data_IF_373888022574
#
_entry.id   IF_373888022574
#
_cell.length_a   1.000
_cell.length_b   1.000
_cell.length_c   1.000
_cell.angle_alpha   90.00
_cell.angle_beta   90.00
_cell.angle_gamma   90.00
#
_symmetry.space_group_name_H-M   'P 1'
#
loop_
_entity.id
_entity.type
_entity.pdbx_description
1 polymer ?
#
# COMPACT_ATOMS: atom_id res chain seq x y z
N UNK A 1 14.72 3.00 -0.50
CA UNK A 1 14.60 2.21 -1.44
C UNK A 1 14.58 3.25 -2.44
N UNK A 2 14.34 4.96 -1.90
CA UNK A 2 14.47 5.54 -3.25
C UNK A 2 15.37 6.88 -2.37
N UNK A 3 16.40 7.20 -2.94
CA UNK A 3 17.14 8.54 -2.21
C UNK A 3 16.55 9.76 -3.25
N UNK A 4 15.47 10.03 -2.86
CA UNK A 4 14.64 10.64 -3.03
C UNK A 4 13.50 11.08 -2.71
N UNK A 5 12.55 11.80 -2.01
CA UNK A 5 11.47 12.03 -1.71
C UNK A 5 10.20 12.05 -2.70
N UNK A 6 9.30 11.32 -1.86
CA UNK A 6 7.66 11.34 -2.84
C UNK A 6 7.20 12.26 -2.47
N UNK A 7 6.84 13.63 -3.71
CA UNK A 7 6.05 14.15 -3.56
C UNK A 7 5.02 14.44 -4.85
N UNK A 8 4.34 15.65 -4.81
CA UNK A 8 3.11 15.78 -6.13
C UNK A 8 3.72 15.30 -7.78
N UNK A 9 5.21 15.78 -7.89
CA UNK A 9 5.67 15.72 -9.24
C UNK A 9 6.23 13.34 -9.45
N UNK A 10 6.61 13.11 -8.24
CA UNK A 10 6.84 11.97 -8.43
C UNK A 10 5.99 10.80 -7.45
N UNK A 11 4.69 11.48 -6.62
CA UNK A 11 4.00 10.26 -6.05
C UNK A 11 3.35 9.18 -6.92
N UNK A 12 3.67 9.90 -8.58
CA UNK A 12 2.51 8.73 -9.93
C UNK A 12 3.76 7.41 -10.17
N UNK A 13 5.10 8.05 -10.22
CA UNK A 13 5.77 7.14 -10.60
C UNK A 13 6.72 6.49 -9.35
N UNK A 14 6.06 6.87 -8.06
CA UNK A 14 6.54 5.90 -6.83
C UNK A 14 5.12 4.70 -6.77
N UNK A 15 3.60 4.51 -6.98
CA UNK A 15 2.71 4.00 -7.20
C UNK A 15 3.57 3.08 -8.30
N UNK A 16 3.89 3.72 -9.19
CA UNK A 16 3.52 2.80 -10.64
C UNK A 16 4.46 1.76 -10.25
N UNK A 17 5.58 2.09 -9.70
CA UNK A 17 6.73 1.47 -9.24
C UNK A 17 6.81 0.12 -8.55
N UNK A 18 5.73 0.58 -7.55
CA UNK A 18 5.01 0.09 -6.41
C UNK A 18 4.30 -1.35 -7.14
N UNK A 19 3.58 -1.02 -7.89
CA UNK A 19 2.46 -2.00 -8.47
C UNK A 19 3.06 -2.46 -9.39
N UNK A 20 3.92 -2.72 -10.22
CA UNK A 20 4.51 -3.04 -11.38
C UNK A 20 5.61 -4.07 -10.03
N UNK A 21 6.16 -4.01 -9.39
CA UNK A 21 7.58 -4.45 -8.28
C UNK A 21 6.63 -5.65 -7.83
N UNK A 22 5.06 -5.30 -7.44
CA UNK A 22 4.81 -6.39 -7.07
C UNK A 22 3.71 -7.28 -7.56
N UNK A 23 3.55 -7.12 -9.25
CA UNK A 23 3.15 -7.73 -10.61
C UNK A 23 3.93 -8.68 -10.48
N UNK A 24 5.74 -7.98 -10.99
CA UNK A 24 6.65 -9.44 -11.21
C UNK A 24 6.88 -10.17 -9.91
N UNK A 25 7.04 -9.63 -8.92
CA UNK A 25 6.97 -10.69 -7.50
C UNK A 25 5.97 -11.91 -7.85
N UNK A 26 4.87 -11.38 -8.01
CA UNK A 26 3.89 -12.29 -8.18
C UNK A 26 4.00 -13.21 -8.90
N UNK A 27 4.08 -12.92 -10.53
CA UNK A 27 4.75 -13.22 -11.49
C UNK A 27 5.11 -14.44 -11.28
N UNK A 28 6.72 -14.13 -10.84
CA UNK A 28 7.88 -15.00 -10.32
C UNK A 28 7.36 -15.98 -9.49
N UNK A 29 6.71 -15.60 -8.39
CA UNK A 29 6.09 -16.71 -7.07
C UNK A 29 5.10 -17.74 -7.77
N UNK A 30 4.65 -17.53 -8.49
CA UNK A 30 3.31 -18.04 -9.49
C UNK A 30 4.14 -19.14 -10.51
N UNK A 31 4.75 -18.29 -11.51
CA UNK A 31 5.58 -19.27 -12.33
C UNK A 31 7.06 -20.35 -11.83
N UNK A 32 7.26 -19.57 -10.82
CA UNK A 32 8.28 -20.45 -9.89
C UNK A 32 7.77 -21.14 -8.93
N UNK A 33 6.75 -21.61 -8.90
CA UNK A 33 6.36 -22.73 -8.07
C UNK A 33 6.13 -24.04 -8.31
N UNK A 34 6.75 -25.03 -9.34
CA UNK A 34 6.74 -26.16 -9.19
C UNK A 34 8.14 -26.09 -9.08
N UNK A 35 9.22 -25.19 -9.86
CA UNK A 35 10.24 -25.25 -9.33
C UNK A 35 10.72 -25.78 -8.00
N UNK A 36 9.93 -24.64 -7.26
CA UNK A 36 9.89 -24.35 -5.83
C UNK A 36 9.65 -25.46 -5.04
N UNK A 37 8.77 -26.23 -5.51
CA UNK A 37 8.39 -27.74 -4.80
C UNK A 37 9.39 -28.50 -5.15
N UNK A 38 9.65 -29.12 -6.32
CA UNK A 38 10.84 -30.12 -6.81
C UNK A 38 12.47 -29.42 -5.78
N UNK A 39 12.42 -28.57 -6.24
CA UNK A 39 14.19 -28.11 -5.06
C UNK A 39 13.91 -28.33 -3.48
N UNK A 40 13.09 -28.09 -3.05
CA UNK A 40 12.37 -28.74 -1.30
C UNK A 40 12.57 -29.53 -1.17
N UNK A 41 11.50 -30.15 -2.31
CA UNK A 41 12.20 -31.91 -2.25
C UNK A 41 12.82 -32.74 -2.03
N UNK A 42 14.25 -31.97 -3.40
CA UNK A 42 15.22 -32.39 -3.21
C UNK A 42 16.19 -32.32 -2.05
N UNK A 43 16.02 -30.98 -1.77
CA UNK A 43 17.19 -30.64 -0.22
C UNK A 43 16.53 -31.28 0.86
N UNK A 44 15.22 -31.70 1.27
CA UNK A 44 14.68 -32.71 2.23
C UNK A 44 15.65 -33.80 1.80
N UNK A 45 15.21 -34.70 0.43
CA UNK A 45 16.10 -36.11 0.15
C UNK A 45 17.67 -36.15 0.61
N UNK A 46 18.46 -34.67 0.28
CA UNK A 46 19.70 -34.34 0.39
C UNK A 46 19.93 -34.56 1.58
N UNK A 47 19.19 -33.86 2.51
CA UNK A 47 19.34 -33.90 4.36
C UNK A 47 18.80 -35.25 4.64
N UNK A 48 18.47 -36.01 3.98
CA UNK A 48 18.02 -37.61 4.84
C UNK A 48 19.04 -38.03 4.50
N UNK A 49 19.72 -38.18 3.24
CA UNK A 49 21.04 -38.73 2.76
C UNK A 49 22.23 -38.40 3.52
N UNK A 50 22.26 -37.19 3.99
CA UNK A 50 23.38 -36.59 4.58
C UNK A 50 23.30 -37.13 6.25
N UNK A 51 22.02 -37.00 6.63
CA UNK A 51 21.71 -37.52 8.12
C UNK A 51 22.18 -39.07 8.23
N UNK A 52 21.61 -39.69 7.23
CA UNK A 52 22.39 -41.45 6.88
C UNK A 52 23.67 -41.68 7.05
N UNK A 53 24.28 -40.54 6.02
CA UNK A 53 25.56 -41.17 6.64
C UNK A 53 26.27 -40.74 7.15
N UNK A 54 26.28 -39.80 7.67
CA UNK A 54 26.66 -39.30 9.34
C UNK A 54 26.59 -40.17 10.26
N UNK A 55 25.48 -40.75 10.24
CA UNK A 55 25.26 -41.94 11.30
C UNK A 55 25.41 -43.25 10.56
N UNK A 56 25.98 -43.60 9.79
CA UNK A 56 26.89 -44.60 8.87
C UNK A 56 28.26 -44.34 9.65
N UNK A 57 28.84 -43.26 9.18
CA UNK A 57 29.99 -43.09 9.61
C UNK A 57 30.88 -42.99 11.21
N UNK A 58 29.51 -42.53 12.20
CA UNK A 58 29.57 -43.16 13.50
C UNK A 58 29.52 -44.01 13.84
N UNK A 59 29.31 -45.36 12.67
CA UNK A 59 28.86 -46.24 13.61
C UNK A 59 30.04 -47.45 13.10
N UNK A 60 30.26 -46.95 11.89
CA UNK A 60 31.38 -48.09 10.71
C UNK A 60 32.82 -47.58 10.47
N UNK A 61 33.67 -48.22 11.33
CA UNK A 61 35.07 -48.04 11.36
C UNK A 61 35.28 -49.20 9.74
N UNK A 62 35.41 -48.20 9.00
CA UNK A 62 36.65 -47.90 7.92
C UNK A 62 36.36 -49.42 6.72
N UNK A 63 35.25 -49.19 5.94
CA UNK A 63 35.37 -50.02 4.58
C UNK A 63 34.40 -49.63 4.11
N UNK A 64 33.85 -48.69 3.94
CA UNK A 64 32.75 -48.80 2.57
C UNK A 64 32.71 -47.74 1.84
N UNK A 65 33.28 -47.26 0.05
CA UNK A 65 33.50 -47.20 -0.77
C UNK A 65 32.35 -45.57 -0.57
N UNK A 66 32.82 -44.58 -0.89
CA UNK A 66 31.93 -43.32 -0.74
C UNK A 66 31.08 -43.07 -1.89
N UNK A 67 29.60 -43.23 -1.66
CA UNK A 67 28.48 -43.09 -2.73
C UNK A 67 28.59 -41.25 -3.34
N UNK A 68 27.93 -41.31 -4.24
CA UNK A 68 27.79 -40.25 -5.52
C UNK A 68 28.13 -38.70 -4.50
N UNK A 69 28.82 -38.32 -5.26
CA UNK A 69 29.03 -37.16 -4.89
C UNK A 69 27.93 -36.06 -5.49
N UNK A 70 26.96 -35.80 -4.51
CA UNK A 70 26.20 -34.28 -4.76
C UNK A 70 27.15 -33.43 -5.25
N UNK A 71 26.72 -32.85 -6.54
CA UNK A 71 27.84 -31.77 -7.10
C UNK A 71 27.20 -30.72 -6.09
N UNK A 72 28.34 -29.71 -5.71
CA UNK A 72 28.47 -28.36 -4.90
C UNK A 72 27.22 -27.49 -5.75
N UNK A 73 27.87 -27.58 -6.82
CA UNK A 73 26.49 -26.84 -7.83
C UNK A 73 24.98 -26.93 -7.74
N UNK A 74 24.73 -28.37 -7.90
CA UNK A 74 23.07 -29.00 -7.65
C UNK A 74 22.82 -28.42 -6.12
N UNK A 75 23.27 -28.49 -5.00
CA UNK A 75 22.79 -28.32 -3.77
C UNK A 75 22.91 -26.81 -3.88
N UNK A 76 23.91 -25.96 -4.25
CA UNK A 76 23.41 -24.91 -4.61
C UNK A 76 21.95 -23.70 -5.69
N UNK A 77 21.77 -24.51 -6.35
CA UNK A 77 20.86 -23.92 -7.53
C UNK A 77 19.84 -24.59 -6.72
N UNK A 78 19.47 -25.59 -6.20
CA UNK A 78 18.03 -26.23 -5.62
C UNK A 78 18.14 -24.69 -3.94
N UNK A 79 19.27 -24.49 -3.80
CA UNK A 79 18.69 -23.47 -2.54
C UNK A 79 18.58 -22.32 -3.17
N UNK A 80 18.99 -22.30 -3.85
CA UNK A 80 18.71 -20.77 -4.76
C UNK A 80 17.68 -20.19 -4.88
N UNK A 81 17.15 -21.71 -6.00
CA UNK A 81 15.48 -21.37 -6.31
C UNK A 81 14.60 -20.97 -4.95
N UNK A 82 14.91 -22.33 -3.57
CA UNK A 82 14.32 -21.65 -2.53
C UNK A 82 14.26 -20.13 -1.83
N UNK A 83 15.49 -19.71 -1.77
CA UNK A 83 15.44 -18.27 -1.70
C UNK A 83 14.99 -17.47 -2.93
N UNK A 84 14.79 -17.66 -4.20
CA UNK A 84 14.05 -16.44 -5.03
C UNK A 84 12.90 -16.84 -4.91
N UNK A 85 12.26 -17.90 -4.26
CA UNK A 85 11.07 -17.63 -4.73
C UNK A 85 10.23 -17.37 -2.87
N UNK A 86 11.18 -17.83 -1.95
CA UNK A 86 10.73 -16.89 -0.65
C UNK A 86 11.25 -15.41 -0.38
N UNK A 87 11.71 -15.22 -1.17
CA UNK A 87 12.04 -13.53 -1.80
C UNK A 87 10.73 -12.56 -2.30
N UNK A 88 11.04 -13.48 -3.26
CA UNK A 88 9.30 -13.01 -4.38
C UNK A 88 8.35 -12.38 -3.67
N UNK A 89 8.09 -13.93 -3.06
CA UNK A 89 7.04 -13.90 -2.27
C UNK A 89 6.77 -13.32 -0.89
N UNK A 90 7.72 -12.75 -0.09
CA UNK A 90 7.47 -11.72 0.97
C UNK A 90 7.73 -10.42 0.26
N UNK A 91 8.36 -10.13 -0.38
CA UNK A 91 8.10 -8.82 -1.68
C UNK A 91 6.88 -8.69 -1.92
N UNK A 92 6.40 -9.50 -2.89
CA UNK A 92 5.18 -9.35 -3.04
C UNK A 92 4.25 -8.76 -2.25
N UNK A 93 3.86 -10.17 -0.60
CA UNK A 93 3.01 -9.42 0.23
C UNK A 93 3.47 -8.05 1.01
N UNK A 94 4.78 -7.53 1.36
CA UNK A 94 5.32 -6.52 1.48
C UNK A 94 5.12 -4.89 0.60
N UNK A 95 4.67 -5.64 -0.37
CA UNK A 95 4.95 -4.31 -1.52
C UNK A 95 3.57 -4.02 -2.44
N UNK A 96 2.99 -5.55 -2.16
CA UNK A 96 1.13 -5.03 -2.22
C UNK A 96 0.59 -4.54 -0.97
N UNK A 97 0.83 -4.65 0.12
CA UNK A 97 0.23 -4.31 1.26
C UNK A 97 0.44 -2.93 0.97
N UNK A 98 1.67 -2.19 0.52
CA UNK A 98 1.94 -0.53 0.83
C UNK A 98 1.27 -0.68 -0.70
N UNK A 99 1.22 -1.23 -2.01
CA UNK A 99 0.71 -1.23 -2.85
C UNK A 99 -1.14 -0.42 -3.01
N UNK A 100 -1.76 -1.34 -2.08
CA UNK A 100 -3.21 -1.54 -1.56
C UNK A 100 -3.70 0.12 -0.50
N UNK A 101 -2.26 0.20 0.18
CA UNK A 101 -2.44 1.05 1.02
C UNK A 101 -2.55 2.38 0.18
N UNK A 102 -2.01 2.71 -0.56
CA UNK A 102 -1.43 4.00 -1.36
C UNK A 102 -2.82 4.28 -2.27
N UNK A 103 -3.00 2.83 -2.60
CA UNK A 103 -4.65 2.63 -3.59
C UNK A 103 -6.08 3.17 -2.92
N UNK A 104 -6.08 2.73 -1.54
CA UNK A 104 -6.66 2.95 -0.99
C UNK A 104 -7.15 5.04 -0.38
N UNK A 105 -5.67 5.24 -0.42
CA UNK A 105 -5.44 6.91 0.09
C UNK A 105 -5.64 7.21 -1.22
N UNK A 106 -5.14 7.52 -2.74
CA UNK A 106 -5.36 7.93 -3.75
C UNK A 106 -7.41 8.02 -3.77
N UNK A 107 -8.07 6.66 -3.58
CA UNK A 107 -9.75 6.84 -3.35
C UNK A 107 -9.76 7.42 -2.64
N UNK A 108 -9.56 8.20 -1.66
CA UNK A 108 -10.37 9.05 -0.56
C UNK A 108 -9.52 10.39 -1.22
N UNK A 109 -8.47 10.68 -2.05
CA UNK A 109 -8.03 11.72 -2.38
C UNK A 109 -7.26 12.53 -0.97
N UNK A 110 -7.03 11.94 -0.50
CA UNK A 110 -5.80 11.82 0.63
C UNK A 110 -3.82 11.51 0.78
N UNK A 111 -3.37 12.73 0.70
CA UNK A 111 -2.15 11.99 0.66
C UNK A 111 -1.59 11.53 1.65
N UNK A 112 -0.57 10.74 2.34
CA UNK A 112 -0.19 9.75 3.43
C UNK A 112 0.18 10.56 4.73
N UNK A 113 0.39 12.02 4.62
CA UNK A 113 0.27 13.17 5.32
C UNK A 113 -0.91 13.32 5.59
N UNK A 114 -1.68 13.75 5.21
CA UNK A 114 -2.80 14.54 4.87
C UNK A 114 -3.85 13.48 5.63
N UNK A 115 -3.60 11.77 5.64
CA UNK A 115 -4.51 10.94 6.16
C UNK A 115 -4.03 11.23 7.79
N UNK A 116 -2.91 11.47 8.17
CA UNK A 116 -2.50 11.64 9.80
C UNK A 116 -2.92 12.76 10.31
N UNK A 117 -3.40 14.05 9.55
CA UNK A 117 -3.96 15.36 9.79
C UNK A 117 -5.75 14.96 10.18
N UNK A 118 -5.73 14.46 8.87
CA UNK A 118 -7.16 14.11 9.10
C UNK A 118 -7.64 13.31 9.98
N UNK A 119 -6.94 12.87 10.76
CA UNK A 119 -7.15 11.66 11.77
C UNK A 119 -7.17 12.43 12.84
N UNK A 120 -6.39 13.37 13.35
CA UNK A 120 -5.90 13.87 14.28
C UNK A 120 -7.31 15.25 14.36
N UNK A 121 -7.64 15.63 13.01
CA UNK A 121 -8.66 16.78 13.01
C UNK A 121 -10.25 16.27 13.02
N UNK A 122 -10.63 14.77 12.60
CA UNK A 122 -11.29 13.84 13.43
C UNK A 122 -11.45 14.01 14.64
N UNK A 123 -10.60 13.95 15.16
CA UNK A 123 -10.54 13.51 16.82
C UNK A 123 -10.70 14.48 17.78
N UNK A 124 -10.07 15.57 16.85
CA UNK A 124 -10.79 17.39 17.66
C UNK A 124 -11.98 17.50 17.75
N UNK A 125 -12.68 17.31 16.10
CA UNK A 125 -13.88 17.33 16.07
C UNK A 125 -15.35 16.78 16.90
N UNK A 126 -14.65 15.16 17.13
CA UNK A 126 -15.66 14.38 18.16
C UNK A 126 -15.51 15.00 19.72
N UNK A 127 -14.27 15.63 19.91
CA UNK A 127 -14.16 15.70 21.07
C UNK A 127 -14.69 17.22 21.45
N UNK A 128 -14.79 18.13 20.50
CA UNK A 128 -15.97 18.93 20.51
C UNK A 128 -17.11 18.91 20.68
N UNK A 129 -17.45 17.82 19.75
CA UNK A 129 -18.80 17.47 19.62
C UNK A 129 -19.42 16.70 20.36
N UNK A 130 -18.65 15.97 21.92
CA UNK A 130 -19.17 15.30 23.06
C UNK A 130 -18.93 16.73 23.92
N UNK A 131 -18.08 17.61 23.93
CA UNK A 131 -18.47 18.40 25.11
C UNK A 131 -19.72 19.56 24.39
N UNK A 132 -20.04 19.72 23.25
CA UNK A 132 -20.92 20.60 22.80
C UNK A 132 -22.76 19.83 23.33
N UNK A 133 -22.39 18.68 23.42
CA UNK A 133 -23.86 17.56 23.73
C UNK A 133 -23.41 17.47 25.74
N UNK A 134 -22.62 17.81 26.27
CA UNK A 134 -22.43 17.67 27.66
C UNK A 134 -22.98 18.74 28.27
N UNK A 135 -22.48 19.93 27.51
CA UNK A 135 -23.07 21.23 28.21
C UNK A 135 -24.00 21.32 27.64
N UNK A 136 -24.81 20.66 26.52
CA UNK A 136 -26.41 21.08 26.79
C UNK A 136 -27.47 19.91 27.52
N UNK A 137 -26.84 18.87 28.66
CA UNK A 137 -27.34 17.88 29.15
C UNK A 137 -27.61 18.29 30.88
N UNK A 138 -26.90 19.59 31.07
CA UNK A 138 -26.50 19.61 32.93
C UNK A 138 -27.00 21.29 32.94
N UNK A 139 -27.82 21.76 32.07
CA UNK A 139 -28.92 22.61 32.86
C UNK A 139 -30.02 22.31 32.93
N UNK A 140 -30.48 22.68 33.99
CA UNK A 140 -32.26 22.24 34.68
C UNK A 140 -33.16 23.11 33.63
N UNK A 141 -34.07 22.59 33.56
CA UNK A 141 -35.15 23.33 32.99
C UNK A 141 -35.23 24.47 33.44
N UNK A 142 -35.04 25.26 32.27
CA UNK A 142 -35.11 26.92 32.13
C UNK A 142 -35.59 27.21 31.26
N UNK A 143 -36.72 28.25 30.37
CA UNK A 143 -36.75 28.19 29.12
C UNK A 143 -35.58 28.00 27.99
N UNK A 144 -36.07 27.20 27.34
CA UNK A 144 -35.83 26.86 25.50
C UNK A 144 -35.91 28.61 24.84
N UNK A 145 -34.56 28.94 24.87
CA UNK A 145 -34.29 29.99 23.58
C UNK A 145 -33.71 29.09 22.50
N UNK A 146 -34.73 29.25 21.97
CA UNK A 146 -35.22 28.93 20.01
C UNK A 146 -34.25 29.28 19.07
N UNK A 147 -33.13 30.05 19.77
CA UNK A 147 -32.20 30.34 18.90
C UNK A 147 -30.55 29.85 18.70
N UNK A 148 -30.38 28.96 19.75
CA UNK A 148 -29.58 28.25 19.66
C UNK A 148 -29.06 27.15 18.55
N UNK A 149 -28.59 27.29 17.21
CA UNK A 149 -28.29 26.57 16.42
C UNK A 149 -27.88 24.78 17.03
N UNK A 150 -28.65 24.32 17.10
CA UNK A 150 -28.54 22.71 17.34
C UNK A 150 -27.12 22.82 16.57
N UNK A 151 -26.05 22.25 17.63
CA UNK A 151 -24.63 21.77 17.30
C UNK A 151 -24.39 20.92 16.85
N UNK A 152 -24.71 20.99 15.39
CA UNK A 152 -24.19 20.60 13.76
C UNK A 152 -22.60 19.88 14.33
N UNK A 153 -22.91 18.41 14.68
CA UNK A 153 -21.68 17.78 15.03
C UNK A 153 -20.95 17.75 13.22
N UNK A 154 -19.73 18.27 13.04
CA UNK A 154 -18.83 18.77 12.66
C UNK A 154 -18.79 17.23 11.84
N UNK A 155 -19.16 17.20 11.02
CA UNK A 155 -18.24 15.83 10.19
C UNK A 155 -17.51 16.25 9.30
N UNK A 156 -16.07 15.63 9.69
CA UNK A 156 -14.42 16.00 9.10
C UNK A 156 -15.07 15.88 7.58
N UNK A 157 -15.07 16.35 6.50
CA UNK A 157 -15.27 15.78 5.50
C UNK A 157 -14.13 16.67 4.45
N UNK A 158 -12.76 15.43 3.92
CA UNK A 158 -12.30 16.16 3.38
C UNK A 158 -11.99 16.96 2.04
N UNK A 159 -11.73 18.06 1.87
CA UNK A 159 -12.26 19.21 1.10
C UNK A 159 -11.90 18.58 -0.47
N UNK A 160 -10.59 17.92 -0.52
CA UNK A 160 -9.92 17.69 -1.76
C UNK A 160 -10.53 16.22 -2.37
N UNK A 161 -11.49 15.50 -1.81
CA UNK A 161 -12.16 14.50 -2.31
C UNK A 161 -12.81 14.33 -3.44
N UNK A 162 -12.78 14.43 -4.45
CA UNK A 162 -13.11 14.32 -5.63
C UNK A 162 -14.27 13.27 -5.99
N UNK A 163 -14.45 12.28 -5.55
CA UNK A 163 -15.12 11.02 -5.67
C UNK A 163 -14.22 9.84 -5.74
N UNK A 164 -14.74 8.80 -5.60
CA UNK A 164 -12.86 7.20 -5.87
C UNK A 164 -13.14 7.51 -7.24
N UNK A 165 -13.60 7.56 -8.62
CA UNK A 165 -13.11 7.39 -9.64
C UNK A 165 -12.81 8.79 -9.85
N UNK A 166 -13.22 9.87 -9.69
CA UNK A 166 -12.82 11.60 -10.17
C UNK A 166 -11.20 11.58 -9.82
N UNK A 167 -10.64 10.86 -8.05
CA UNK A 167 -9.64 11.54 -7.58
C UNK A 167 -8.80 9.94 -8.28
N UNK A 168 -8.89 9.18 -8.84
CA UNK A 168 -7.82 8.44 -9.67
C UNK A 168 -7.50 8.92 -10.95
N UNK A 169 -8.64 9.78 -11.79
CA UNK A 169 -8.43 10.79 -12.83
C UNK A 169 -7.38 11.11 -12.75
N UNK A 170 -7.63 12.27 -11.12
CA UNK A 170 -6.90 13.45 -11.37
C UNK A 170 -5.43 13.10 -11.25
N UNK A 171 -5.47 11.84 -9.86
CA UNK A 171 -3.96 11.33 -9.86
C UNK A 171 -2.80 10.52 -11.01
N UNK A 172 -3.94 9.99 -12.16
CA UNK A 172 -3.25 9.34 -12.84
C UNK A 172 -3.45 10.29 -14.25
N UNK A 173 -3.49 11.70 -14.27
CA UNK A 173 -4.01 12.83 -15.18
C UNK A 173 -4.75 12.31 -16.27
N UNK A 174 -5.20 11.15 -16.73
CA UNK A 174 -6.34 10.76 -17.44
C UNK A 174 -7.27 11.61 -17.78
N UNK A 175 -7.16 12.78 -18.34
CA UNK A 175 -8.32 13.31 -19.17
C UNK A 175 -9.29 12.51 -20.46
N UNK A 176 -8.66 11.90 -21.00
CA UNK A 176 -9.45 10.96 -22.09
C UNK A 176 -8.96 9.15 -21.92
N UNK A 177 -9.66 8.20 -22.13
CA UNK A 177 -9.84 6.81 -21.76
C UNK A 177 -8.99 6.22 -23.16
N UNK A 178 -8.30 7.27 -23.96
CA UNK A 178 -7.72 6.90 -24.89
C UNK A 178 -6.09 6.33 -24.62
N UNK A 179 -5.79 7.71 -23.41
CA UNK A 179 -4.81 7.31 -23.22
C UNK A 179 -4.49 6.80 -21.52
N UNK A 180 -4.86 5.93 -21.51
CA UNK A 180 -5.08 5.16 -20.50
C UNK A 180 -3.82 4.33 -20.12
N UNK A 181 -3.58 3.05 -21.74
CA UNK A 181 -2.77 2.87 -21.78
C UNK A 181 -1.24 3.40 -21.61
N UNK A 182 -1.02 4.18 -22.34
CA UNK A 182 0.28 5.11 -22.85
C UNK A 182 0.43 5.67 -21.22
N UNK A 183 -0.80 6.48 -20.64
CA UNK A 183 -0.36 7.25 -18.89
C UNK A 183 -0.22 6.37 -17.68
N UNK A 184 -0.97 4.93 -17.82
CA UNK A 184 -0.66 4.17 -16.38
C UNK A 184 0.15 2.91 -16.66
N UNK A 185 0.73 2.49 -18.04
CA UNK A 185 1.41 1.44 -18.41
C UNK A 185 2.91 2.01 -18.67
N UNK A 186 2.94 2.94 -19.25
CA UNK A 186 4.45 3.51 -18.94
C UNK A 186 4.57 4.89 -18.39
N UNK A 187 5.59 4.90 -18.23
CA UNK A 187 5.94 6.34 -17.18
C UNK A 187 6.45 7.51 -17.83
N UNK A 188 5.13 7.71 -18.17
CA UNK A 188 4.62 9.28 -19.09
C UNK A 188 5.28 10.64 -18.48
N UNK A 189 6.22 10.90 -19.10
CA UNK A 189 6.65 12.38 -18.75
C UNK A 189 5.63 13.13 -18.30
N UNK A 190 4.77 13.57 -18.69
CA UNK A 190 3.74 14.31 -18.83
C UNK A 190 3.54 14.70 -16.86
N UNK A 191 3.55 16.16 -16.35
CA UNK A 191 3.29 16.74 -15.69
C UNK A 191 2.14 16.38 -14.77
N UNK A 192 1.71 16.43 -13.68
CA UNK A 192 1.06 16.22 -12.54
C UNK A 192 0.15 17.54 -13.26
N UNK A 193 -0.97 17.49 -12.77
CA UNK A 193 -2.31 18.42 -12.81
C UNK A 193 -1.85 19.68 -11.30
N UNK A 194 -1.58 20.66 -11.69
CA UNK A 194 -1.54 21.98 -10.86
C UNK A 194 0.11 22.06 -10.73
N UNK A 195 0.43 22.90 -9.89
CA UNK A 195 1.95 23.20 -9.62
C UNK A 195 2.37 22.61 -7.83
N UNK A 196 1.36 22.04 -7.47
CA UNK A 196 1.25 21.62 -6.10
C UNK A 196 1.23 22.50 -5.04
N UNK A 197 0.94 24.07 -5.44
CA UNK A 197 1.19 24.93 -4.31
C UNK A 197 -0.13 25.18 -3.98
N UNK A 198 -1.35 25.35 -5.10
CA UNK A 198 -2.44 25.65 -4.97
C UNK A 198 -3.37 23.96 -5.53
N UNK A 199 -4.79 23.45 -5.05
CA UNK A 199 -5.44 22.44 -5.41
C UNK A 199 -6.96 22.66 -5.26
N UNK A 200 -7.17 22.54 -7.15
CA UNK A 200 -8.45 22.89 -6.88
C UNK A 200 -9.16 22.23 -5.66
N UNK A 201 -10.62 23.15 -5.35
CA UNK A 201 -11.67 22.45 -4.59
C UNK A 201 -12.99 22.01 -5.69
N UNK A 202 -13.53 20.37 -5.54
CA UNK A 202 -14.78 19.99 -6.13
C UNK A 202 -15.53 20.90 -6.37
N UNK A 203 -16.64 21.22 -7.45
CA UNK A 203 -17.29 21.89 -7.43
C UNK A 203 -18.56 22.02 -6.67
N UNK A 204 -18.83 21.01 -6.18
CA UNK A 204 -19.64 21.35 -4.63
C UNK A 204 -19.15 22.07 -3.50
N UNK A 205 -17.80 21.98 -3.19
CA UNK A 205 -16.83 23.05 -2.50
C UNK A 205 -17.35 24.21 -2.54
N UNK A 206 -16.87 24.59 -3.97
CA UNK A 206 -17.13 25.71 -4.28
C UNK A 206 -18.54 26.60 -4.09
N UNK A 207 -19.39 25.69 -4.25
CA UNK A 207 -20.75 26.60 -4.66
C UNK A 207 -21.32 26.59 -2.91
N UNK A 208 -20.58 25.88 -1.99
CA UNK A 208 -20.92 25.94 -0.75
C UNK A 208 -20.40 27.08 0.04
N UNK A 209 -19.41 27.84 -0.45
CA UNK A 209 -17.93 29.02 -0.26
C UNK A 209 -18.44 30.40 -0.93
N UNK A 210 -19.14 30.33 -2.07
CA UNK A 210 -19.69 31.56 -2.56
C UNK A 210 -20.75 32.23 -2.12
N UNK A 211 -21.70 31.28 -0.75
CA UNK A 211 -22.61 32.35 -0.29
C UNK A 211 -22.04 33.05 1.25
N UNK A 212 -20.97 32.42 1.15
CA UNK A 212 -19.92 32.79 2.74
C UNK A 212 -19.23 34.30 2.46
N UNK A 213 -18.71 34.51 0.83
CA UNK A 213 -17.96 35.40 0.87
C UNK A 213 -18.83 36.51 0.24
N UNK A 214 -20.12 36.67 -0.09
CA UNK A 214 -21.28 37.02 -0.78
C UNK A 214 -21.87 38.18 0.53
N UNK A 215 -21.44 38.19 1.85
CA UNK A 215 -21.40 38.97 3.15
C UNK A 215 -20.20 39.80 3.04
#
# INVERSE_FOLDING_TARGET
WLNNCVGHYNHRYFFSFCLFMTMGCIYCSISGWDMFRDAYAAIERMKLLEKERLQVAANQTYYQTPPPTFTFRQRAFHKSVVYLWVLCSSVALALGALTLWHAALITRGETSIERHINRKERQRLQKKGKVSIAHGTGAGWGRARRDVPLPVLQVFRNPYSYGSWDNWKVFLGVDVPRHWLTRVLLPSPHLPHGTGLSWDLPPCVMEQRAPLLAI
#
